data_IF_984844086415
#
_entry.id   IF_984844086415
#
_cell.length_a   1.000
_cell.length_b   1.000
_cell.length_c   1.000
_cell.angle_alpha   90.00
_cell.angle_beta   90.00
_cell.angle_gamma   90.00
#
_symmetry.space_group_name_H-M   'P 1'
#
loop_
_entity.id
_entity.type
_entity.pdbx_description
1 polymer ?
#
# COMPACT_ATOMS: atom_id res chain seq x y z
N UNK A 1 20.02 -10.85 13.88
CA UNK A 1 19.33 -10.97 12.59
C UNK A 1 19.34 -9.82 11.74
N UNK A 2 19.49 -9.27 10.67
CA UNK A 2 19.57 -8.59 9.80
C UNK A 2 17.74 -8.74 9.27
N UNK A 3 16.95 -7.65 9.94
CA UNK A 3 15.93 -7.29 9.50
C UNK A 3 15.65 -7.18 7.88
N UNK A 4 15.42 -7.83 6.93
CA UNK A 4 15.12 -7.67 5.81
C UNK A 4 13.98 -6.76 5.51
N UNK A 5 14.26 -5.34 5.72
CA UNK A 5 12.72 -4.81 5.59
C UNK A 5 12.07 -4.80 4.29
N UNK A 6 10.94 -5.52 4.13
CA UNK A 6 10.14 -6.07 3.16
C UNK A 6 9.50 -4.48 2.42
N UNK A 7 9.52 -3.72 1.21
CA UNK A 7 8.82 -3.05 0.81
C UNK A 7 7.48 -3.59 -0.24
N UNK A 8 6.30 -3.02 -0.25
CA UNK A 8 5.71 -2.99 -1.84
C UNK A 8 5.47 -1.70 -2.29
N UNK A 9 5.65 -1.78 -3.63
CA UNK A 9 5.77 -0.66 -4.63
C UNK A 9 4.20 -0.69 -5.22
N UNK A 10 2.85 0.01 -5.04
CA UNK A 10 2.18 0.08 -5.42
C UNK A 10 1.86 1.63 -6.39
N UNK A 11 1.29 1.29 -7.23
CA UNK A 11 0.67 1.76 -8.40
C UNK A 11 -0.19 2.38 -8.03
N UNK A 12 -0.36 3.88 -7.92
CA UNK A 12 -1.40 4.83 -7.70
C UNK A 12 -2.37 4.69 -8.85
N UNK A 13 -3.61 5.35 -8.85
CA UNK A 13 -4.64 5.70 -10.23
C UNK A 13 -3.88 7.19 -11.10
N UNK A 14 -3.33 7.72 -10.44
CA UNK A 14 -2.80 9.08 -10.88
C UNK A 14 -1.46 9.27 -11.75
N UNK A 15 -0.75 7.46 -12.16
CA UNK A 15 -0.11 6.68 -12.74
C UNK A 15 1.63 7.24 -11.66
N UNK A 16 1.67 7.48 -10.48
CA UNK A 16 2.69 7.37 -9.39
C UNK A 16 2.49 6.39 -8.92
N UNK A 17 3.88 6.32 -8.21
CA UNK A 17 4.74 4.68 -7.64
C UNK A 17 4.36 5.43 -6.22
N UNK A 18 4.03 4.57 -5.45
CA UNK A 18 4.41 4.29 -3.59
C UNK A 18 5.24 3.27 -3.11
N UNK A 19 6.25 3.31 -2.18
CA UNK A 19 6.80 2.54 -1.72
C UNK A 19 6.65 2.24 -0.19
N UNK A 20 5.78 1.17 -0.32
CA UNK A 20 5.35 1.22 1.43
C UNK A 20 6.32 0.29 2.13
N UNK A 21 6.85 0.34 3.40
CA UNK A 21 7.74 -0.14 3.91
C UNK A 21 6.72 -1.13 4.79
N UNK A 22 6.85 -2.72 4.55
CA UNK A 22 6.07 -3.53 5.16
C UNK A 22 6.46 -3.97 6.27
N UNK A 23 5.68 -5.13 7.38
CA UNK A 23 6.09 -6.11 7.95
C UNK A 23 5.98 -7.27 7.36
N UNK A 24 6.26 -8.47 7.61
CA UNK A 24 5.87 -10.03 7.25
C UNK A 24 4.38 -9.93 7.66
N UNK A 25 3.85 -9.58 8.44
CA UNK A 25 2.66 -9.52 9.35
C UNK A 25 1.45 -8.65 8.57
N UNK A 26 2.32 -7.42 7.77
CA UNK A 26 1.24 -6.77 7.65
C UNK A 26 0.36 -7.05 6.30
N UNK A 27 -1.01 -7.13 6.47
CA UNK A 27 -1.66 -7.59 5.35
C UNK A 27 -1.37 -6.32 4.02
N UNK A 28 -1.51 -7.52 2.79
CA UNK A 28 -1.20 -6.33 1.45
C UNK A 28 -2.44 -5.43 1.40
N UNK A 29 -3.82 -5.88 2.26
CA UNK A 29 -5.20 -4.81 1.84
C UNK A 29 -5.15 -3.59 2.81
N UNK A 30 -4.29 -3.28 4.01
CA UNK A 30 -3.53 -2.51 4.14
C UNK A 30 -3.00 -1.38 4.30
N UNK A 31 -1.93 -2.30 3.17
CA UNK A 31 -1.04 -1.10 2.65
C UNK A 31 -1.58 -0.76 1.55
N UNK A 32 -2.68 -1.27 0.47
CA UNK A 32 -3.38 -0.72 -0.43
C UNK A 32 -4.85 0.39 0.28
N UNK A 33 -5.05 0.16 1.30
CA UNK A 33 -6.10 1.09 2.34
C UNK A 33 -5.54 2.60 2.62
N UNK A 34 -3.78 2.12 3.09
CA UNK A 34 -3.08 2.99 3.50
C UNK A 34 -2.96 4.34 2.69
N UNK A 35 -2.38 3.40 1.30
CA UNK A 35 -2.18 4.11 -0.20
C UNK A 35 -3.38 5.28 -0.37
N UNK A 36 -4.14 4.65 -0.58
CA UNK A 36 -5.60 5.04 -0.97
C UNK A 36 -5.87 6.80 0.12
N UNK A 37 -5.69 6.28 1.50
CA UNK A 37 -5.80 7.20 2.29
C UNK A 37 -4.85 8.57 2.22
N UNK A 38 -3.35 8.34 2.26
CA UNK A 38 -2.67 9.30 1.93
C UNK A 38 -2.92 10.09 0.98
N UNK A 39 -3.28 9.44 -0.34
CA UNK A 39 -3.73 10.02 -1.60
C UNK A 39 -5.08 10.41 -1.68
N UNK A 40 -5.85 10.43 -0.46
CA UNK A 40 -7.50 11.07 -1.44
C UNK A 40 -8.17 9.95 -1.94
N UNK A 41 -7.66 8.75 -2.20
CA UNK A 41 -8.60 7.76 -2.90
C UNK A 41 -9.34 7.05 -2.12
N UNK A 42 -10.61 6.89 -2.95
CA UNK A 42 -11.54 5.97 -1.89
C UNK A 42 -11.62 4.59 -1.96
N UNK A 43 -10.60 3.24 -1.11
CA UNK A 43 -10.51 1.97 -1.04
C UNK A 43 -12.05 1.21 -1.83
N UNK A 44 -13.41 1.71 -1.54
CA UNK A 44 -14.68 1.17 -2.19
C UNK A 44 -14.60 1.28 -3.63
N UNK A 45 -14.29 2.56 -4.24
CA UNK A 45 -13.75 2.49 -5.61
C UNK A 45 -13.29 1.44 -6.45
N UNK A 46 -12.41 1.49 -6.02
CA UNK A 46 -10.62 0.48 -6.10
C UNK A 46 -11.47 -1.32 -5.85
N UNK A 47 -12.64 -1.31 -5.57
CA UNK A 47 -12.61 -2.61 -4.99
C UNK A 47 -11.80 -3.54 -3.88
N UNK A 48 -11.09 -2.59 -2.93
CA UNK A 48 -10.34 -2.83 -2.30
C UNK A 48 -11.29 -2.75 -0.44
N UNK A 49 -12.11 -4.40 -0.26
CA UNK A 49 -13.06 -4.48 0.64
C UNK A 49 -12.81 -5.94 1.17
#
# INVERSE_FOLDING_TARGET
>A
MAASSAAVCVLTPNGRRQTVKVSPNTPLLQVLEDVCKKHGFNPDEHGLK
#
